data_IF_166651980521
#
_entry.id   IF_166651980521
#
_cell.length_a   1.000
_cell.length_b   1.000
_cell.length_c   1.000
_cell.angle_alpha   90.00
_cell.angle_beta   90.00
_cell.angle_gamma   90.00
#
_symmetry.space_group_name_H-M   'P 1'
#
loop_
_entity.id
_entity.type
_entity.pdbx_description
1 polymer ?
#
# COMPACT_ATOMS: atom_id res chain seq x y z
N UNK A 1 -18.74 8.22 10.82
CA UNK A 1 -19.31 10.02 11.40
C UNK A 1 -19.54 10.06 12.51
N UNK A 2 -19.57 11.28 13.10
CA UNK A 2 -20.01 11.47 14.55
C UNK A 2 -21.18 11.86 14.25
N UNK A 3 -22.27 11.44 15.36
CA UNK A 3 -23.64 11.99 15.65
C UNK A 3 -24.40 11.41 14.43
N UNK A 4 -24.25 10.04 13.85
CA UNK A 4 -25.34 9.86 12.62
C UNK A 4 -25.37 8.75 13.46
N UNK A 5 -27.12 8.12 12.89
CA UNK A 5 -27.27 6.71 13.86
C UNK A 5 -26.55 5.75 13.45
N UNK A 6 -26.25 4.69 13.87
CA UNK A 6 -25.63 3.68 13.87
C UNK A 6 -26.22 2.05 14.02
N UNK A 7 -26.11 1.25 13.73
CA UNK A 7 -26.15 -0.28 14.26
C UNK A 7 -25.73 -0.11 15.30
N UNK A 8 -26.14 -2.06 16.34
CA UNK A 8 -25.19 -2.22 17.03
C UNK A 8 -23.75 -2.81 16.74
N UNK A 9 -22.76 -2.28 17.31
CA UNK A 9 -21.57 -2.81 17.29
C UNK A 9 -21.05 -4.41 17.21
N UNK A 10 -20.39 -4.69 16.77
CA UNK A 10 -20.17 -6.22 16.80
C UNK A 10 -19.07 -6.60 16.25
N UNK A 11 -18.19 -6.95 17.70
CA UNK A 11 -16.30 -6.98 17.75
C UNK A 11 -16.51 -8.27 16.94
N UNK A 12 -15.57 -8.07 16.13
CA UNK A 12 -15.10 -9.59 15.22
C UNK A 12 -13.36 -9.20 15.26
N UNK A 13 -12.86 -10.41 15.17
CA UNK A 13 -11.27 -10.50 15.50
C UNK A 13 -11.09 -10.39 13.45
N UNK A 14 -9.89 -9.48 13.22
CA UNK A 14 -9.67 -8.97 11.79
C UNK A 14 -8.47 -10.13 11.67
N UNK A 15 -8.39 -11.06 11.00
CA UNK A 15 -6.85 -11.90 10.64
C UNK A 15 -6.49 -11.36 8.94
N UNK A 16 -5.74 -10.40 9.72
CA UNK A 16 -4.78 -9.53 8.65
C UNK A 16 -4.04 -10.50 7.33
N UNK A 17 -4.38 -10.20 6.72
CA UNK A 17 -3.90 -10.53 5.24
C UNK A 17 -2.32 -9.98 5.10
N UNK A 18 -1.71 -10.77 4.38
CA UNK A 18 -0.37 -10.37 4.14
C UNK A 18 -0.12 -8.77 3.64
N UNK A 19 -0.80 -8.74 2.64
CA UNK A 19 -0.63 -7.04 2.28
C UNK A 19 -1.07 -5.88 2.96
N UNK A 20 -2.05 -6.44 3.79
CA UNK A 20 -2.28 -5.60 5.05
C UNK A 20 -1.36 -5.16 6.08
N UNK A 21 -0.48 -6.04 6.41
CA UNK A 21 0.47 -5.76 7.10
C UNK A 21 1.82 -5.04 6.18
N UNK A 22 1.63 -5.44 4.86
CA UNK A 22 2.70 -4.48 3.78
C UNK A 22 2.02 -2.81 3.90
N UNK A 23 1.05 -2.52 4.28
CA UNK A 23 0.75 -1.40 3.89
C UNK A 23 0.61 -0.62 5.18
N UNK A 24 0.40 -1.31 6.15
CA UNK A 24 0.90 -0.53 7.75
C UNK A 24 2.65 -0.60 7.66
N UNK A 25 3.33 -1.63 7.73
CA UNK A 25 4.81 -1.13 7.10
C UNK A 25 5.15 0.04 6.51
N UNK A 26 4.29 0.27 5.60
CA UNK A 26 5.00 1.03 4.29
C UNK A 26 4.74 2.54 5.30
N UNK A 27 3.38 2.55 5.49
CA UNK A 27 2.91 3.83 6.44
C UNK A 27 3.71 4.09 7.31
N UNK A 28 4.41 3.12 8.21
CA UNK A 28 5.45 3.34 9.59
C UNK A 28 6.56 3.94 8.71
N UNK A 29 7.08 3.19 8.07
CA UNK A 29 8.48 3.64 6.86
C UNK A 29 8.23 5.21 6.59
N UNK A 30 7.33 5.44 5.76
CA UNK A 30 7.08 6.41 5.06
C UNK A 30 7.08 7.46 6.22
N UNK A 31 5.88 7.38 7.41
CA UNK A 31 6.38 8.61 8.46
C UNK A 31 7.35 9.05 9.16
N UNK A 32 8.05 7.96 9.49
CA UNK A 32 9.36 7.85 10.23
C UNK A 32 10.60 8.27 9.62
N UNK A 33 10.67 8.22 7.92
CA UNK A 33 11.40 8.40 7.24
C UNK A 33 11.01 10.24 6.69
N UNK A 34 10.10 10.87 7.27
CA UNK A 34 9.43 12.36 6.98
C UNK A 34 8.90 12.30 5.52
N UNK A 35 8.47 11.59 4.68
CA UNK A 35 7.72 11.50 2.98
C UNK A 35 6.60 12.39 3.20
N UNK A 36 5.57 12.10 4.43
CA UNK A 36 4.21 12.84 4.77
C UNK A 36 4.18 12.50 5.96
N UNK A 37 3.40 13.18 7.24
CA UNK A 37 2.64 13.19 8.31
C UNK A 37 1.56 12.41 8.63
N UNK A 38 1.44 12.03 9.51
CA UNK A 38 -0.12 11.57 10.17
C UNK A 38 -1.66 12.93 10.00
N UNK A 39 -0.99 13.71 9.66
CA UNK A 39 -1.81 14.89 9.20
C UNK A 39 -2.26 15.17 7.45
N UNK A 40 -0.69 14.42 7.16
CA UNK A 40 -0.85 14.67 5.76
C UNK A 40 -2.04 13.63 4.85
N UNK A 41 -1.99 11.89 6.27
CA UNK A 41 -2.34 10.99 5.74
C UNK A 41 -4.28 11.17 6.03
N UNK A 42 -4.28 11.59 7.09
CA UNK A 42 -5.71 11.89 7.24
C UNK A 42 -6.32 13.09 6.36
N UNK A 43 -5.80 14.16 6.06
CA UNK A 43 -6.06 15.57 5.31
C UNK A 43 -6.83 14.46 3.81
N UNK A 44 -5.44 13.68 3.35
CA UNK A 44 -6.00 12.91 2.01
C UNK A 44 -7.04 11.60 2.10
N UNK A 45 -7.46 11.08 3.36
CA UNK A 45 -8.15 10.32 3.51
C UNK A 45 -9.63 11.13 3.89
N UNK A 46 -9.98 12.36 4.84
CA UNK A 46 -10.62 13.13 4.36
C UNK A 46 -11.63 13.38 3.00
N UNK A 47 -10.53 14.19 1.97
CA UNK A 47 -10.66 14.04 1.31
C UNK A 47 -11.20 13.31 -0.40
N UNK A 48 -11.37 11.97 0.00
CA UNK A 48 -11.49 10.99 -0.65
C UNK A 48 -13.42 10.94 -0.13
N UNK A 49 -14.54 11.61 0.63
CA UNK A 49 -15.91 11.90 0.51
C UNK A 49 -15.97 10.14 0.49
N UNK A 50 -17.77 10.55 1.29
CA UNK A 50 -18.47 9.47 2.05
C UNK A 50 -18.45 8.22 1.24
N UNK A 51 -18.50 7.95 -0.36
CA UNK A 51 -18.83 6.82 -0.93
C UNK A 51 -17.78 5.82 -0.67
N UNK A 52 -16.36 6.59 -0.57
CA UNK A 52 -14.74 5.65 -0.61
C UNK A 52 -14.86 5.02 0.79
N UNK A 53 -15.35 5.57 1.70
CA UNK A 53 -15.57 5.19 3.18
C UNK A 53 -16.47 3.88 3.09
N UNK A 54 -17.28 3.76 2.43
CA UNK A 54 -18.67 3.00 2.22
C UNK A 54 -18.18 1.45 1.62
N UNK A 55 -17.73 1.94 0.20
CA UNK A 55 -17.30 1.25 -0.87
C UNK A 55 -15.30 0.54 -0.84
N UNK A 56 -14.95 1.06 0.11
CA UNK A 56 -13.40 0.54 0.54
C UNK A 56 -12.96 -0.12 2.09
N UNK A 57 -12.14 -1.08 2.02
CA UNK A 57 -11.64 -1.27 3.23
C UNK A 57 -10.07 -0.52 3.89
N UNK A 58 -10.33 -0.42 5.22
CA UNK A 58 -9.63 0.02 5.99
C UNK A 58 -8.23 0.36 5.29
N UNK A 59 -7.98 -0.32 4.84
CA UNK A 59 -6.04 -1.02 4.36
C UNK A 59 -6.35 -0.28 2.88
N UNK A 60 -6.95 -0.73 1.72
CA UNK A 60 -7.60 0.12 1.07
C UNK A 60 -7.33 1.58 0.85
N UNK A 61 -7.99 2.24 1.85
CA UNK A 61 -8.03 3.67 2.16
C UNK A 61 -7.16 3.87 2.49
N UNK A 62 -5.81 3.08 3.05
CA UNK A 62 -4.36 3.53 4.00
C UNK A 62 -3.70 3.25 2.66
N UNK A 63 -3.46 3.02 1.65
CA UNK A 63 -2.38 2.44 0.52
C UNK A 63 -2.96 3.95 -0.34
N UNK A 64 -4.09 4.09 -0.99
CA UNK A 64 -4.74 5.18 -1.77
C UNK A 64 -4.30 6.27 -1.08
N UNK A 65 -4.23 6.44 0.10
CA UNK A 65 -4.00 7.99 1.42
C UNK A 65 -2.30 7.83 0.98
N UNK A 66 -1.23 6.57 1.59
CA UNK A 66 -0.21 6.58 1.30
C UNK A 66 0.61 7.38 -0.02
N UNK A 67 0.00 6.37 -1.04
CA UNK A 67 0.33 6.42 -2.53
C UNK A 67 0.35 8.21 -2.78
N UNK A 68 -0.90 8.92 -2.83
CA UNK A 68 -1.30 10.11 -2.95
C UNK A 68 0.05 11.20 -2.08
N UNK A 69 0.38 11.13 -0.94
CA UNK A 69 1.13 11.77 -0.28
C UNK A 69 2.26 11.62 -1.23
N UNK A 70 2.77 10.36 -1.04
CA UNK A 70 4.15 9.87 -2.07
C UNK A 70 3.95 10.71 -3.18
N UNK A 71 3.20 10.39 -4.07
CA UNK A 71 3.26 11.36 -5.37
C UNK A 71 3.37 12.85 -5.31
N UNK A 72 2.91 13.46 -4.67
CA UNK A 72 2.89 14.95 -4.05
C UNK A 72 4.02 15.42 -3.51
N UNK A 73 4.71 14.25 -2.69
CA UNK A 73 5.84 14.88 -2.29
C UNK A 73 7.03 14.43 -3.29
N UNK A 74 6.72 14.36 -4.45
CA UNK A 74 7.67 13.83 -5.54
C UNK A 74 8.47 12.89 -5.41
N UNK A 75 8.09 11.86 -4.86
CA UNK A 75 8.90 10.47 -4.36
C UNK A 75 9.08 9.47 -5.79
N UNK A 76 7.92 10.00 -6.40
CA UNK A 76 6.93 9.35 -7.67
C UNK A 76 6.43 9.54 -8.11
N UNK A 77 6.26 9.66 -9.57
CA UNK A 77 5.17 9.76 -10.59
C UNK A 77 3.87 8.64 -10.49
N UNK A 78 2.53 9.61 -11.65
CA UNK A 78 1.68 8.22 -11.50
C UNK A 78 2.06 7.75 -12.89
N UNK A 79 3.27 8.20 -13.82
CA UNK A 79 3.59 7.46 -14.99
C UNK A 79 4.23 6.27 -14.54
N UNK A 80 5.43 6.82 -13.57
CA UNK A 80 6.50 5.99 -12.82
C UNK A 80 5.73 4.27 -12.02
N UNK A 81 4.70 4.88 -11.14
CA UNK A 81 3.44 3.84 -10.82
C UNK A 81 2.72 2.84 -11.75
N UNK A 82 2.21 3.96 -12.76
CA UNK A 82 2.09 2.91 -13.98
C UNK A 82 2.34 1.78 -14.56
N UNK A 83 4.02 2.63 -14.60
CA UNK A 83 4.87 1.52 -15.28
C UNK A 83 5.01 0.74 -14.77
N UNK A 84 4.98 0.42 -13.40
CA UNK A 84 5.64 -0.75 -12.04
C UNK A 84 4.38 -1.24 -11.92
N UNK A 85 3.15 -0.90 -11.78
CA UNK A 85 1.93 -1.83 -11.70
C UNK A 85 1.90 -2.45 -13.02
N UNK A 86 2.05 -2.32 -14.48
CA UNK A 86 2.18 -3.06 -15.41
C UNK A 86 3.43 -4.20 -15.35
N UNK A 87 4.68 -4.05 -14.62
CA UNK A 87 5.54 -5.18 -14.61
C UNK A 87 5.30 -6.07 -13.05
N UNK A 88 5.05 -5.37 -12.59
CA UNK A 88 4.10 -5.98 -11.64
C UNK A 88 2.58 -7.31 -11.92
N UNK A 89 2.07 -6.57 -12.42
CA UNK A 89 1.02 -7.09 -13.47
C UNK A 89 0.94 -8.76 -14.49
N UNK A 90 2.41 -8.36 -14.97
CA UNK A 90 3.10 -9.26 -15.85
C UNK A 90 3.70 -10.64 -15.41
N UNK A 91 4.01 -10.39 -13.75
CA UNK A 91 4.59 -11.61 -13.06
C UNK A 91 3.69 -12.97 -12.71
N UNK A 92 2.10 -12.37 -12.93
CA UNK A 92 1.06 -13.40 -12.38
C UNK A 92 -0.04 -12.55 -12.36
N UNK A 93 -1.33 -13.24 -11.89
CA UNK A 93 -2.61 -13.05 -12.02
C UNK A 93 -2.95 -12.81 -10.44
N UNK A 94 -2.41 -13.90 -9.20
CA UNK A 94 -2.46 -14.19 -8.02
C UNK A 94 -1.18 -12.43 -7.07
N UNK A 95 -1.90 -12.42 -6.46
CA UNK A 95 -1.08 -11.76 -5.18
C UNK A 95 0.07 -12.05 -5.17
N UNK A 96 0.36 -13.63 -4.91
CA UNK A 96 1.88 -14.50 -4.78
C UNK A 96 2.49 -14.32 -5.51
N UNK A 97 2.04 -14.92 -6.85
CA UNK A 97 3.16 -14.61 -8.33
C UNK A 97 3.06 -13.20 -8.00
N UNK A 98 2.27 -12.61 -8.52
CA UNK A 98 3.11 -10.74 -8.38
C UNK A 98 3.88 -10.31 -7.59
N UNK A 99 4.17 -11.02 -5.64
CA UNK A 99 4.96 -10.72 -5.07
C UNK A 99 6.40 -11.04 -5.22
N UNK A 100 6.22 -11.82 -5.73
CA UNK A 100 7.59 -13.05 -5.93
C UNK A 100 8.55 -11.29 -6.55
N UNK A 101 10.12 -11.39 -5.82
CA UNK A 101 10.56 -10.53 -6.76
C UNK A 101 11.13 -11.04 -8.11
N UNK A 102 11.19 -9.71 -8.91
CA UNK A 102 11.96 -10.45 -10.34
C UNK A 102 13.37 -11.44 -9.94
N UNK A 103 13.05 -12.96 -11.01
CA UNK A 103 14.07 -13.44 -10.86
C UNK A 103 15.55 -13.31 -10.65
N UNK A 104 15.97 -13.85 -9.08
CA UNK A 104 17.31 -13.69 -8.70
C UNK A 104 18.36 -13.36 -9.95
N UNK A 105 19.12 -12.57 -10.07
CA UNK A 105 19.93 -12.25 -10.92
C UNK A 105 21.29 -13.15 -10.78
N UNK A 106 21.45 -13.96 -11.82
CA UNK A 106 21.95 -15.55 -11.41
C UNK A 106 22.97 -15.69 -10.52
N UNK A 107 23.55 -16.24 -9.59
CA UNK A 107 24.66 -16.88 -8.98
C UNK A 107 25.52 -16.84 -9.73
N UNK A 108 26.50 -15.37 -10.36
CA UNK A 108 27.46 -15.47 -10.70
C UNK A 108 28.45 -16.95 -10.53
N UNK A 109 29.20 -17.36 -11.65
CA UNK A 109 29.89 -18.71 -11.41
C UNK A 109 30.95 -18.88 -10.35
N UNK A 110 30.68 -19.51 -9.35
CA UNK A 110 31.60 -19.97 -8.39
C UNK A 110 32.95 -20.39 -8.83
N UNK A 111 33.97 -19.67 -8.03
CA UNK A 111 35.31 -19.16 -8.37
C UNK A 111 35.46 -20.30 -7.91
N UNK A 112 36.21 -21.61 -8.89
CA UNK A 112 37.07 -23.02 -8.41
C UNK A 112 37.91 -22.26 -7.72
N UNK A 113 38.33 -23.29 -6.73
CA UNK A 113 39.05 -23.38 -5.91
C UNK A 113 40.29 -24.31 -6.47
N UNK A 114 41.43 -23.69 -6.45
CA UNK A 114 42.53 -24.27 -6.87
C UNK A 114 43.43 -25.21 -6.36
#
# INVERSE_FOLDING_TARGET
MGGLPAGPVVPEEHDYALWERRVDALLTLATTKGKFTVDGLRRVLEDMGPEFFETHSYYERWIESVNRNLIESGLYSTAELAAKLEEVRARGETYGECSLTAPEAGSGPEAGDG
#
